data_IF_591409830398
#
_entry.id   IF_591409830398
#
_cell.length_a   1.000
_cell.length_b   1.000
_cell.length_c   1.000
_cell.angle_alpha   90.00
_cell.angle_beta   90.00
_cell.angle_gamma   90.00
#
_symmetry.space_group_name_H-M   'P 1'
#
loop_
_entity.id
_entity.type
_entity.pdbx_description
1 polymer ?
#
# COMPACT_ATOMS: atom_id res chain seq x y z
N UNK A 1 -5.48 19.19 -7.59
CA UNK A 1 -5.12 19.35 -8.69
C UNK A 1 -5.42 18.45 -9.30
N UNK A 2 -5.65 17.16 -9.52
CA UNK A 2 -5.68 15.79 -10.34
C UNK A 2 -6.62 16.15 -11.57
N UNK A 3 -6.27 16.35 -12.32
CA UNK A 3 -7.06 16.40 -14.08
C UNK A 3 -8.13 15.18 -13.82
N UNK A 4 -9.35 15.32 -14.02
CA UNK A 4 -10.10 14.17 -13.79
C UNK A 4 -10.11 13.42 -14.98
N UNK A 5 -9.40 13.37 -16.35
CA UNK A 5 -9.71 12.88 -17.65
C UNK A 5 -8.23 12.64 -18.27
N UNK A 6 -7.67 11.56 -18.16
CA UNK A 6 -6.34 11.59 -19.40
C UNK A 6 -6.82 11.56 -20.67
N UNK A 7 -5.72 12.01 -21.27
CA UNK A 7 -5.68 12.92 -22.65
C UNK A 7 -6.17 12.25 -24.01
N UNK A 8 -6.68 10.78 -23.72
CA UNK A 8 -7.01 9.92 -24.11
C UNK A 8 -8.82 10.24 -24.12
N UNK A 9 -9.09 10.99 -23.37
CA UNK A 9 -10.33 10.99 -22.93
C UNK A 9 -11.78 10.24 -22.08
N UNK A 10 -10.63 9.09 -21.67
CA UNK A 10 -11.17 7.69 -20.48
C UNK A 10 -11.30 8.68 -19.39
N UNK A 11 -12.08 8.55 -18.53
CA UNK A 11 -11.74 8.37 -16.98
C UNK A 11 -10.79 8.09 -16.37
N UNK A 12 -9.84 8.88 -15.48
CA UNK A 12 -8.77 8.27 -14.66
C UNK A 12 -9.38 6.91 -13.87
N UNK A 13 -8.34 5.90 -13.26
CA UNK A 13 -8.53 4.98 -12.44
C UNK A 13 -9.00 5.45 -10.58
N UNK A 14 -8.50 6.37 -10.80
CA UNK A 14 -9.10 7.36 -8.86
C UNK A 14 -10.47 7.70 -9.62
N UNK A 15 -10.41 8.23 -10.42
CA UNK A 15 -12.02 9.00 -10.47
C UNK A 15 -12.94 7.56 -10.76
N UNK A 16 -12.76 6.35 -11.60
CA UNK A 16 -13.51 5.13 -11.44
C UNK A 16 -13.88 4.39 -9.91
N UNK A 17 -12.45 4.81 -9.21
CA UNK A 17 -12.25 4.10 -7.46
C UNK A 17 -13.24 5.30 -6.63
N UNK A 18 -13.05 6.60 -7.16
CA UNK A 18 -14.03 7.25 -6.25
C UNK A 18 -15.73 7.11 -6.69
N UNK A 19 -15.87 7.05 -7.91
CA UNK A 19 -17.10 6.58 -8.42
C UNK A 19 -17.72 5.14 -7.35
N UNK A 20 -16.67 3.97 -7.36
CA UNK A 20 -17.11 2.44 -6.57
C UNK A 20 -17.18 3.07 -5.40
N UNK A 21 -16.55 4.30 -4.43
CA UNK A 21 -16.76 4.19 -3.22
C UNK A 21 -18.03 5.33 -2.75
N UNK A 22 -18.54 5.84 -3.73
CA UNK A 22 -19.79 7.01 -3.76
C UNK A 22 -18.62 8.50 -3.53
N UNK A 23 -17.84 8.41 -3.60
CA UNK A 23 -17.19 10.09 -3.44
C UNK A 23 -17.21 10.97 -4.30
N UNK A 24 -17.96 10.65 -5.11
CA UNK A 24 -18.04 11.84 -6.52
C UNK A 24 -18.93 12.26 -6.44
N UNK A 25 -19.34 13.89 -7.18
CA UNK A 25 -20.43 14.76 -6.83
C UNK A 25 -21.02 13.91 -7.63
N UNK A 26 -22.77 14.36 -7.52
CA UNK A 26 -23.44 13.56 -8.12
C UNK A 26 -23.87 13.49 -9.67
N UNK A 27 -23.28 15.36 -10.37
CA UNK A 27 -23.14 15.48 -11.55
C UNK A 27 -22.00 14.58 -12.30
N UNK A 28 -20.81 14.46 -11.19
CA UNK A 28 -19.58 13.89 -12.01
C UNK A 28 -20.10 12.30 -12.31
N UNK A 29 -20.64 11.52 -11.07
CA UNK A 29 -20.88 10.15 -11.21
C UNK A 29 -21.94 9.67 -12.51
N UNK A 30 -22.83 11.07 -12.49
CA UNK A 30 -23.67 10.81 -13.86
C UNK A 30 -23.22 10.60 -15.40
N UNK A 31 -22.29 11.60 -15.20
CA UNK A 31 -21.01 11.82 -16.41
C UNK A 31 -20.13 10.49 -16.95
N UNK A 32 -19.06 9.84 -15.51
CA UNK A 32 -18.60 9.08 -15.72
C UNK A 32 -19.75 7.60 -15.71
N UNK A 33 -20.43 7.37 -15.06
CA UNK A 33 -21.36 5.87 -15.84
C UNK A 33 -21.67 5.90 -16.54
N UNK A 34 -22.15 7.07 -17.58
CA UNK A 34 -22.36 7.10 -18.95
C UNK A 34 -21.41 6.54 -19.69
N UNK A 35 -20.11 7.35 -19.42
CA UNK A 35 -18.75 7.05 -19.89
C UNK A 35 -18.75 5.30 -20.00
N UNK A 36 -19.05 4.74 -18.73
CA UNK A 36 -19.12 3.35 -18.70
C UNK A 36 -19.61 2.66 -19.18
N UNK A 37 -21.06 2.88 -19.80
CA UNK A 37 -21.51 2.61 -20.51
C UNK A 37 -21.28 2.12 -22.09
N UNK A 38 -20.71 3.10 -22.52
CA UNK A 38 -20.05 3.10 -23.60
C UNK A 38 -18.58 2.68 -24.00
N UNK A 39 -18.19 2.45 -22.89
CA UNK A 39 -16.38 2.31 -23.06
C UNK A 39 -16.03 0.83 -22.39
N UNK A 40 -16.49 -0.43 -23.31
CA UNK A 40 -15.57 -1.35 -22.63
C UNK A 40 -14.80 -1.69 -21.70
N UNK A 41 -13.08 -1.10 -22.25
CA UNK A 41 -12.64 -0.71 -21.03
C UNK A 41 -12.34 -0.29 -20.37
N UNK A 42 -12.82 0.31 -19.68
CA UNK A 42 -13.69 1.42 -18.73
C UNK A 42 -14.40 0.46 -17.64
N UNK A 43 -15.31 -0.26 -18.40
CA UNK A 43 -16.34 -0.76 -17.38
C UNK A 43 -15.31 -2.15 -17.05
N UNK A 44 -14.22 -2.96 -17.93
CA UNK A 44 -13.88 -3.96 -16.97
C UNK A 44 -12.87 -3.46 -15.81
N UNK A 45 -12.44 -2.11 -16.13
CA UNK A 45 -11.60 -1.76 -14.93
C UNK A 45 -12.81 -1.51 -13.82
N UNK A 46 -13.60 -0.45 -13.60
CA UNK A 46 -14.67 -0.66 -12.90
C UNK A 46 -15.09 -2.37 -12.20
N UNK A 47 -15.54 -3.21 -12.95
CA UNK A 47 -15.85 -4.76 -12.61
C UNK A 47 -14.95 -5.08 -11.56
N UNK A 48 -13.24 -5.24 -12.44
CA UNK A 48 -12.32 -5.41 -11.62
C UNK A 48 -12.03 -4.95 -10.15
N UNK A 49 -12.33 -3.29 -9.99
CA UNK A 49 -12.12 -3.02 -8.98
C UNK A 49 -13.59 -3.75 -8.09
N UNK A 50 -14.56 -3.83 -8.29
CA UNK A 50 -15.37 -4.74 -7.62
C UNK A 50 -15.45 -5.60 -7.40
N UNK A 51 -14.51 -6.56 -8.10
CA UNK A 51 -14.19 -8.18 -7.63
C UNK A 51 -13.17 -8.02 -6.45
N UNK A 52 -12.26 -7.16 -6.22
CA UNK A 52 -11.13 -6.74 -5.12
C UNK A 52 -12.04 -6.30 -4.38
N UNK A 53 -12.88 -5.45 -4.41
CA UNK A 53 -13.56 -4.96 -3.05
C UNK A 53 -14.77 -6.25 -2.37
N UNK A 54 -14.93 -6.66 -3.59
CA UNK A 54 -16.00 -8.25 -2.89
C UNK A 54 -15.03 -8.95 -1.92
N UNK A 55 -14.24 -9.28 -2.76
CA UNK A 55 -12.76 -10.50 -1.83
C UNK A 55 -12.45 -9.82 -0.65
N UNK A 56 -12.43 -8.23 -0.78
CA UNK A 56 -12.00 -7.66 0.57
C UNK A 56 -12.96 -7.77 1.64
N UNK A 57 -13.91 -7.66 1.25
CA UNK A 57 -15.41 -7.52 1.79
C UNK A 57 -15.60 -9.04 2.96
N UNK A 58 -14.43 -10.03 2.23
CA UNK A 58 -15.17 -11.43 2.75
C UNK A 58 -14.11 -11.54 3.67
N UNK A 59 -13.20 -11.14 4.06
CA UNK A 59 -12.26 -10.90 5.42
C UNK A 59 -13.28 -10.67 6.66
N UNK A 60 -12.47 -11.44 7.91
CA UNK A 60 -12.65 -11.57 8.61
C UNK A 60 -13.10 -9.75 9.05
N UNK A 61 -13.95 -9.20 9.84
CA UNK A 61 -13.92 -7.79 10.33
C UNK A 61 -12.71 -7.29 11.35
N UNK A 62 -12.28 -6.31 11.82
CA UNK A 62 -11.50 -6.15 13.03
C UNK A 62 -11.90 -6.63 13.81
N UNK A 63 -11.63 -7.20 14.84
CA UNK A 63 -11.79 -7.40 16.63
C UNK A 63 -12.59 -5.94 16.98
N UNK A 64 -13.98 -6.65 17.47
CA UNK A 64 -14.58 -5.78 18.22
C UNK A 64 -14.08 -4.47 18.77
N UNK A 65 -14.21 -3.61 19.29
CA UNK A 65 -13.65 -2.58 19.43
C UNK A 65 -13.88 -2.87 21.68
N UNK A 66 -12.91 -2.76 22.53
CA UNK A 66 -13.02 -2.76 23.58
C UNK A 66 -14.66 -2.30 24.47
N UNK A 67 -15.11 -3.43 25.00
CA UNK A 67 -17.01 -3.16 25.90
C UNK A 67 -16.34 -1.84 26.60
N UNK A 68 -15.05 -1.56 27.36
CA UNK A 68 -14.58 -0.12 27.77
C UNK A 68 -14.60 0.79 27.08
N UNK A 69 -14.19 0.95 26.22
CA UNK A 69 -13.64 1.96 25.06
C UNK A 69 -14.99 2.22 24.09
N UNK A 70 -15.85 1.34 23.82
CA UNK A 70 -16.94 1.20 23.40
C UNK A 70 -17.90 2.45 24.64
N UNK A 71 -18.56 1.76 25.44
CA UNK A 71 -19.17 2.44 26.75
C UNK A 71 -18.50 3.57 26.99
N UNK A 72 -17.25 3.99 27.32
CA UNK A 72 -16.78 5.50 27.36
C UNK A 72 -17.29 6.50 26.01
N UNK A 73 -16.76 5.97 24.77
CA UNK A 73 -17.29 6.72 23.78
C UNK A 73 -18.69 7.21 23.62
N UNK A 74 -19.71 5.90 23.77
CA UNK A 74 -21.45 5.62 23.83
C UNK A 74 -21.85 7.13 24.75
N UNK A 75 -21.01 7.20 25.91
CA UNK A 75 -21.20 7.98 27.53
C UNK A 75 -21.02 9.23 27.00
N UNK A 76 -19.54 9.46 26.55
CA UNK A 76 -19.30 11.08 26.11
C UNK A 76 -20.42 11.27 24.78
N UNK A 77 -20.96 10.89 23.66
CA UNK A 77 -21.75 10.89 23.01
C UNK A 77 -23.05 11.05 23.43
N UNK A 78 -23.31 10.35 24.27
CA UNK A 78 -24.49 11.05 25.39
C UNK A 78 -24.65 12.49 26.09
N UNK A 79 -23.26 12.24 26.79
CA UNK A 79 -23.15 13.27 27.45
C UNK A 79 -23.83 15.09 26.34
N UNK A 80 -22.96 14.86 25.42
CA UNK A 80 -22.74 15.55 24.02
C UNK A 80 -24.41 16.09 23.53
N UNK A 81 -24.66 14.67 23.50
CA UNK A 81 -26.22 14.96 22.69
C UNK A 81 -27.18 15.76 23.81
N UNK A 82 -26.99 15.69 25.02
CA UNK A 82 -27.53 16.39 26.18
C UNK A 82 -27.29 17.73 26.22
N UNK A 83 -26.20 18.10 26.52
CA UNK A 83 -25.42 19.21 26.45
C UNK A 83 -25.98 20.01 24.80
N UNK A 84 -25.98 19.51 23.83
CA UNK A 84 -26.71 20.23 22.34
C UNK A 84 -28.19 20.37 22.75
N UNK A 85 -29.10 19.73 23.36
CA UNK A 85 -30.35 19.25 23.32
C UNK A 85 -30.81 20.72 24.70
N UNK A 86 -29.61 20.96 25.41
CA UNK A 86 -29.76 21.95 26.43
C UNK A 86 -29.34 23.21 26.11
N UNK A 87 -28.61 23.31 24.83
CA UNK A 87 -28.02 24.31 24.30
C UNK A 87 -29.39 25.07 24.19
N UNK A 88 -29.34 26.49 24.61
CA UNK A 88 -30.68 27.78 24.02
C UNK A 88 -30.57 27.50 22.33
N UNK A 89 -31.88 27.08 21.90
CA UNK A 89 -31.98 27.18 20.38
C UNK A 89 -31.84 29.17 20.12
N UNK A 90 -30.89 28.84 19.23
CA UNK A 90 -30.86 30.46 18.26
C UNK A 90 -32.19 30.72 17.77
N UNK A 91 -32.18 31.46 18.68
CA UNK A 91 -33.48 31.73 18.51
C UNK A 91 -33.68 32.10 16.75
N UNK A 92 -34.64 31.58 15.77
CA UNK A 92 -35.40 31.52 14.73
C UNK A 92 -35.43 32.62 14.27
N UNK A 93 -34.54 33.51 13.61
CA UNK A 93 -34.41 34.70 13.12
C UNK A 93 -35.29 34.27 11.80
N UNK A 94 -36.92 35.03 11.88
CA UNK A 94 -38.19 34.59 11.12
C UNK A 94 -37.86 35.01 9.85
N UNK A 95 -37.40 33.81 8.88
CA UNK A 95 -36.92 33.59 7.63
C UNK A 95 -37.91 34.70 7.04
N UNK A 96 -37.50 36.11 7.01
CA UNK A 96 -38.52 36.87 6.19
C UNK A 96 -38.12 36.93 4.74
N UNK A 97 -38.97 36.56 3.45
CA UNK A 97 -38.93 36.37 2.53
C UNK A 97 -38.12 35.57 1.40
N UNK A 98 -38.91 34.79 1.08
CA UNK A 98 -39.21 34.36 -0.36
C UNK A 98 -38.76 35.50 -1.38
N UNK A 99 -38.04 35.08 -2.29
CA UNK A 99 -37.78 35.65 -3.68
C UNK A 99 -36.98 37.16 -3.98
N UNK A 100 -35.94 36.99 -4.40
CA UNK A 100 -35.36 37.75 -5.60
C UNK A 100 -33.70 37.33 -5.80
N UNK A 101 -33.12 36.36 -6.63
CA UNK A 101 -32.41 36.98 -8.10
C UNK A 101 -31.13 37.26 -7.58
N UNK A 102 -29.96 36.36 -8.10
CA UNK A 102 -29.03 36.87 -8.49
C UNK A 102 -28.73 37.96 -9.65
N UNK A 103 -27.86 38.98 -9.59
CA UNK A 103 -26.50 38.43 -9.93
C UNK A 103 -25.33 39.19 -9.34
N UNK A 104 -23.79 38.41 -9.30
CA UNK A 104 -22.43 38.81 -9.86
C UNK A 104 -21.91 40.20 -9.27
N UNK A 105 -21.19 39.87 -8.38
CA UNK A 105 -20.59 40.98 -7.63
C UNK A 105 -19.01 40.68 -6.88
N UNK A 106 -17.52 40.76 -7.61
CA UNK A 106 -16.51 39.85 -6.60
C UNK A 106 -16.47 41.19 -5.29
N UNK A 107 -15.98 40.38 -4.24
CA UNK A 107 -14.63 40.61 -3.59
C UNK A 107 -14.28 39.59 -2.27
N UNK A 108 -13.97 38.69 -1.91
CA UNK A 108 -13.36 37.89 -0.66
C UNK A 108 -12.77 38.66 -0.09
N UNK A 109 -13.26 39.14 1.33
CA UNK A 109 -12.86 39.97 2.44
C UNK A 109 -11.52 39.33 3.10
N UNK A 110 -10.75 39.08 3.26
CA UNK A 110 -9.46 38.32 3.75
C UNK A 110 -10.01 37.58 5.61
N UNK A 111 -9.66 36.47 5.47
CA UNK A 111 -9.88 36.38 7.29
C UNK A 111 -8.29 36.62 7.65
N UNK A 112 -8.83 37.56 8.07
CA UNK A 112 -8.02 38.46 9.67
C UNK A 112 -7.52 37.07 10.50
N UNK A 113 -6.52 36.33 10.66
CA UNK A 113 -5.80 35.93 11.97
C UNK A 113 -5.77 37.07 12.66
N UNK A 114 -6.24 37.78 13.47
CA UNK A 114 -5.89 38.20 14.94
C UNK A 114 -6.35 38.10 16.09
N UNK A 115 -5.78 37.25 16.96
CA UNK A 115 -5.71 36.65 17.90
C UNK A 115 -5.26 38.12 19.07
N UNK A 116 -6.54 38.28 19.38
CA UNK A 116 -6.53 39.68 20.74
C UNK A 116 -6.16 38.56 21.99
N UNK A 117 -5.04 38.57 22.50
CA UNK A 117 -4.31 38.66 23.78
C UNK A 117 -4.88 39.85 24.80
N UNK A 118 -6.18 39.03 25.45
CA UNK A 118 -6.49 39.75 26.80
C UNK A 118 -5.85 39.68 27.73
N UNK A 119 -4.71 40.35 28.14
CA UNK A 119 -4.05 40.71 29.25
C UNK A 119 -5.58 41.61 30.15
N UNK A 120 -5.60 40.86 31.58
CA UNK A 120 -5.79 41.71 32.68
C UNK A 120 -6.99 40.32 33.24
N UNK A 121 -6.26 40.01 34.45
CA UNK A 121 -7.56 39.68 36.04
C UNK A 121 -6.42 39.18 36.45
N UNK A 122 -6.73 39.79 38.20
CA UNK A 122 -5.79 39.90 39.46
C UNK A 122 -5.38 38.50 39.99
N UNK A 123 -3.87 38.61 40.75
CA UNK A 123 -2.83 37.81 41.50
C UNK A 123 -4.28 36.83 42.56
N UNK A 124 -4.23 35.68 42.97
CA UNK A 124 -4.99 35.03 44.06
C UNK A 124 -4.55 33.83 44.59
N UNK A 125 -3.62 33.61 44.58
CA UNK A 125 -3.38 32.65 46.09
C UNK A 125 -3.28 31.10 45.61
N UNK A 126 -1.86 30.40 45.58
CA UNK A 126 -0.92 29.44 45.99
C UNK A 126 -2.37 28.69 46.86
N UNK A 127 -2.90 27.21 46.83
CA UNK A 127 -2.60 26.33 47.94
C UNK A 127 -2.13 25.02 47.33
N UNK A 128 -0.72 24.73 47.74
CA UNK A 128 -0.48 23.04 48.29
C UNK A 128 -0.95 22.90 49.41
N UNK A 129 -1.89 21.59 49.19
CA UNK A 129 -1.98 20.79 50.28
C UNK A 129 -1.41 19.37 49.68
N UNK A 130 -0.02 19.06 50.26
CA UNK A 130 0.32 17.91 50.35
C UNK A 130 -0.26 17.37 51.57
N UNK A 131 -1.20 16.43 51.99
CA UNK A 131 -1.51 15.13 52.32
C UNK A 131 -1.75 13.73 52.29
N UNK A 132 -0.95 12.94 52.25
CA UNK A 132 -1.47 11.44 52.27
C UNK A 132 -1.67 10.46 53.21
N UNK A 133 -2.13 9.52 53.44
CA UNK A 133 -1.28 8.58 53.29
C UNK A 133 -1.55 6.94 52.72
N UNK A 134 -0.32 6.24 52.88
CA UNK A 134 -0.73 5.29 52.52
C UNK A 134 -0.90 3.79 53.38
N UNK A 135 -1.19 2.86 52.13
CA UNK A 135 -0.99 1.05 52.86
C UNK A 135 -2.35 0.74 54.22
N UNK A 136 -2.81 -0.53 53.10
CA UNK A 136 -2.74 -1.93 53.64
C UNK A 136 -2.59 -2.76 52.37
N UNK A 137 -2.05 -3.66 52.29
CA UNK A 137 -1.73 -4.38 52.61
C UNK A 137 -2.16 -5.59 53.14
N UNK A 138 -1.94 -6.34 52.35
CA UNK A 138 -1.62 -8.32 51.85
C UNK A 138 -3.02 -9.13 52.37
N UNK A 139 -3.40 -9.80 51.06
CA UNK A 139 -3.55 -11.53 51.97
C UNK A 139 -3.12 -11.90 50.13
N UNK A 140 -1.93 -13.10 50.40
CA UNK A 140 -1.80 -13.90 49.62
C UNK A 140 -3.13 -15.45 49.86
N UNK A 141 -3.66 -15.75 48.88
CA UNK A 141 -4.21 -17.13 48.98
C UNK A 141 -4.45 -17.33 47.22
N UNK A 142 -4.43 -18.32 46.59
CA UNK A 142 -3.00 -19.86 46.85
C UNK A 142 -3.04 -20.31 45.59
N UNK A 143 -1.95 -21.16 45.37
CA UNK A 143 -1.43 -22.27 44.48
C UNK A 143 -2.71 -22.88 44.16
N UNK A 144 -3.45 -23.07 43.00
CA UNK A 144 -3.65 -24.66 42.15
C UNK A 144 -3.15 -24.79 40.96
N UNK A 145 -2.27 -25.34 41.08
CA UNK A 145 -1.76 -25.89 39.71
C UNK A 145 -2.91 -26.84 39.35
N UNK A 146 -2.84 -27.27 37.95
CA UNK A 146 -3.46 -28.34 37.15
C UNK A 146 -3.16 -27.82 35.64
N UNK A 147 -2.25 -28.10 34.81
CA UNK A 147 -2.23 -29.45 34.20
C UNK A 147 -3.13 -30.28 33.28
N UNK A 148 -3.33 -29.80 32.15
CA UNK A 148 -4.17 -30.86 31.08
C UNK A 148 -3.72 -30.11 29.95
N UNK A 149 -2.46 -30.70 29.47
CA UNK A 149 -2.72 -32.06 28.07
C UNK A 149 -3.43 -31.92 27.42
N UNK A 150 -3.01 -31.19 26.18
CA UNK A 150 -3.00 -32.15 24.68
C UNK A 150 -4.34 -31.78 23.92
N UNK A 151 -4.25 -30.82 22.50
CA UNK A 151 -4.25 -32.16 21.47
C UNK A 151 -4.19 -30.91 20.33
N UNK A 152 -3.01 -31.61 19.74
CA UNK A 152 -2.61 -31.08 18.35
C UNK A 152 -3.47 -31.93 16.98
N UNK A 153 -4.21 -31.21 16.32
CA UNK A 153 -5.26 -31.50 15.24
C UNK A 153 -4.79 -30.72 14.22
N UNK A 154 -3.20 -31.05 13.32
CA UNK A 154 -3.37 -30.82 11.94
C UNK A 154 -4.09 -31.53 11.29
N UNK A 155 -5.15 -31.08 11.23
CA UNK A 155 -5.96 -30.90 9.80
C UNK A 155 -5.41 -30.35 8.08
N UNK A 156 -4.67 -31.63 7.88
CA UNK A 156 -4.36 -30.95 5.99
C UNK A 156 -5.31 -31.64 4.70
N UNK A 157 -6.31 -30.22 4.81
CA UNK A 157 -6.96 -30.49 3.68
C UNK A 157 -6.53 -30.19 2.17
N UNK A 158 -6.10 -30.73 1.40
CA UNK A 158 -5.82 -30.81 0.28
C UNK A 158 -7.28 -30.51 -0.73
N UNK A 159 -7.59 -29.51 -1.10
CA UNK A 159 -8.19 -29.18 -1.86
C UNK A 159 -7.89 -28.39 -2.94
N UNK A 160 -8.27 -29.52 -4.36
CA UNK A 160 -7.76 -28.82 -5.27
C UNK A 160 -8.63 -28.81 -6.01
N UNK A 161 -9.45 -27.02 -6.43
CA UNK A 161 -10.61 -26.79 -6.76
C UNK A 161 -9.92 -26.37 -8.12
N UNK A 162 -10.11 -27.12 -9.45
CA UNK A 162 -9.94 -27.07 -10.65
C UNK A 162 -10.74 -25.76 -10.99
N UNK A 163 -9.84 -24.59 -11.81
CA UNK A 163 -10.60 -23.59 -12.53
C UNK A 163 -10.93 -23.89 -14.05
N UNK A 164 -12.13 -24.23 -14.42
CA UNK A 164 -11.93 -24.31 -15.94
C UNK A 164 -12.56 -22.72 -15.96
N UNK A 165 -11.46 -22.07 -17.07
CA UNK A 165 -11.92 -20.99 -17.78
C UNK A 165 -12.46 -21.90 -19.66
N UNK A 166 -13.73 -21.65 -19.87
CA UNK A 166 -14.00 -22.05 -21.06
C UNK A 166 -13.70 -20.36 -21.69
N UNK A 167 -12.53 -20.32 -22.15
CA UNK A 167 -12.63 -19.11 -23.36
C UNK A 167 -13.68 -19.51 -24.91
N UNK A 168 -14.22 -18.47 -24.74
CA UNK A 168 -15.26 -18.30 -25.90
C UNK A 168 -14.39 -18.08 -27.06
N UNK A 169 -14.02 -18.99 -27.97
CA UNK A 169 -13.23 -18.64 -29.20
C UNK A 169 -14.41 -19.44 -30.12
N UNK A 170 -14.85 -18.52 -30.72
CA UNK A 170 -15.42 -18.27 -32.21
C UNK A 170 -15.05 -19.03 -33.52
N UNK A 171 -15.16 -20.33 -32.94
CA UNK A 171 -15.50 -21.64 -34.27
C UNK A 171 -15.30 -21.42 -35.77
N UNK A 172 -14.18 -22.18 -36.02
CA UNK A 172 -14.04 -23.58 -37.17
C UNK A 172 -13.26 -23.86 -37.26
N UNK A 173 -13.68 -25.24 -37.04
CA UNK A 173 -12.36 -26.46 -36.57
C UNK A 173 -11.51 -27.07 -37.63
N UNK A 174 -10.50 -27.15 -37.09
CA UNK A 174 -9.45 -28.47 -37.78
C UNK A 174 -8.42 -28.75 -36.46
N UNK A 175 -8.33 -30.33 -36.40
CA UNK A 175 -7.28 -31.27 -35.56
C UNK A 175 -6.33 -30.78 -35.49
N UNK A 176 -5.77 -30.60 -34.52
CA UNK A 176 -4.71 -31.65 -34.10
C UNK A 176 -4.27 -31.36 -32.71
N UNK A 177 -4.08 -32.39 -32.19
CA UNK A 177 -3.60 -32.04 -30.57
C UNK A 177 -1.94 -31.90 -30.07
N UNK A 178 -1.86 -30.78 -29.88
CA UNK A 178 -0.36 -30.63 -29.28
C UNK A 178 -0.55 -29.75 -28.56
N UNK A 179 -0.62 -29.85 -26.63
CA UNK A 179 -0.63 -28.75 -25.76
C UNK A 179 0.85 -28.13 -25.86
N UNK A 180 0.50 -27.35 -26.22
CA UNK A 180 1.45 -25.69 -25.45
C UNK A 180 0.94 -25.41 -24.43
N UNK A 181 2.26 -25.19 -23.55
CA UNK A 181 1.95 -24.95 -22.00
C UNK A 181 1.23 -23.03 -22.24
N UNK A 182 0.08 -23.02 -22.02
CA UNK A 182 -0.43 -21.83 -21.38
C UNK A 182 1.10 -20.53 -21.15
N UNK A 183 1.26 -19.65 -22.08
CA UNK A 183 2.60 -18.96 -21.52
C UNK A 183 2.00 -17.87 -20.50
N UNK A 184 2.60 -18.23 -19.13
CA UNK A 184 2.22 -16.96 -18.74
C UNK A 184 2.89 -15.65 -18.38
N UNK A 185 1.84 -14.78 -18.28
CA UNK A 185 1.71 -13.74 -18.83
C UNK A 185 3.23 -12.76 -18.72
N UNK A 186 4.34 -12.12 -19.70
CA UNK A 186 5.15 -11.85 -19.66
C UNK A 186 4.98 -10.74 -18.05
N UNK A 187 6.02 -10.94 -17.27
CA UNK A 187 6.37 -9.97 -15.89
C UNK A 187 7.14 -8.97 -16.34
N UNK A 188 7.69 -9.09 -17.02
CA UNK A 188 9.24 -8.26 -17.86
C UNK A 188 8.57 -7.91 -18.85
N UNK A 189 8.42 -6.33 -19.22
CA UNK A 189 8.26 -5.80 -20.48
C UNK A 189 9.15 -4.28 -20.49
N UNK A 190 9.42 -4.03 -21.69
CA UNK A 190 10.24 -3.00 -21.85
C UNK A 190 9.50 -1.88 -21.74
N UNK A 191 8.64 -1.42 -21.75
CA UNK A 191 7.81 -0.58 -21.23
C UNK A 191 7.65 0.09 -19.53
N UNK A 192 7.82 -1.48 -18.88
CA UNK A 192 7.59 -0.87 -17.21
C UNK A 192 9.01 -1.01 -16.59
N UNK A 193 9.55 -1.93 -17.81
CA UNK A 193 11.43 -2.08 -16.56
C UNK A 193 11.55 -1.26 -15.95
N UNK A 194 12.12 0.21 -16.89
CA UNK A 194 12.41 1.42 -15.87
C UNK A 194 12.11 1.45 -14.70
N UNK A 195 10.34 1.42 -14.74
CA UNK A 195 9.86 1.37 -13.40
C UNK A 195 10.58 0.76 -12.36
N UNK A 196 10.43 -0.84 -12.74
CA UNK A 196 10.46 -2.03 -11.94
C UNK A 196 12.12 -1.90 -11.24
N UNK A 197 13.00 -1.17 -12.30
CA UNK A 197 14.76 -1.14 -11.86
C UNK A 197 14.28 -0.20 -10.79
N UNK A 198 13.72 0.90 -11.16
CA UNK A 198 13.86 2.37 -10.29
C UNK A 198 13.07 1.86 -8.73
N UNK A 199 12.02 0.45 -8.51
CA UNK A 199 11.87 0.59 -7.48
C UNK A 199 12.30 -0.86 -6.88
N UNK A 200 12.72 -1.76 -7.70
CA UNK A 200 14.18 -2.67 -6.78
C UNK A 200 15.49 -1.68 -6.18
N UNK A 201 15.73 -0.76 -6.86
CA UNK A 201 17.02 -0.08 -6.74
C UNK A 201 16.43 0.70 -5.13
N UNK A 202 14.88 0.99 -5.31
CA UNK A 202 14.49 1.94 -3.66
C UNK A 202 14.38 1.07 -2.63
N UNK A 203 13.87 -0.13 -3.06
CA UNK A 203 13.40 -1.42 -2.33
C UNK A 203 15.13 -2.50 -1.50
N UNK A 204 16.18 -1.77 -1.99
CA UNK A 204 17.25 -2.66 -1.86
C UNK A 204 18.23 -1.62 -1.61
N UNK A 205 18.07 -0.09 -0.93
CA UNK A 205 17.99 1.07 -0.23
C UNK A 205 17.31 0.42 1.07
N UNK A 206 15.92 0.43 1.12
CA UNK A 206 15.35 0.71 2.43
C UNK A 206 15.34 -0.62 3.13
N UNK A 207 15.70 -1.89 2.72
CA UNK A 207 16.16 -2.81 3.91
C UNK A 207 17.42 -2.57 4.51
N UNK A 208 18.04 -1.64 4.11
CA UNK A 208 19.18 -1.37 4.51
C UNK A 208 19.15 -0.27 6.17
N UNK A 209 17.69 0.46 5.61
CA UNK A 209 17.33 1.23 7.11
C UNK A 209 16.83 0.99 8.30
N UNK A 210 16.36 -0.65 8.37
CA UNK A 210 15.70 -0.92 9.56
C UNK A 210 16.55 -1.63 10.34
N UNK A 211 18.22 -1.38 10.54
CA UNK A 211 18.72 -1.74 11.30
C UNK A 211 19.14 -0.55 12.58
N UNK A 212 18.41 -0.09 12.97
CA UNK A 212 18.88 1.00 13.96
C UNK A 212 18.67 0.38 15.38
N UNK A 213 19.70 -0.17 15.84
CA UNK A 213 20.10 -0.82 16.72
C UNK A 213 19.80 0.47 18.00
N UNK A 214 19.32 0.34 19.20
CA UNK A 214 18.66 1.51 20.04
C UNK A 214 20.27 1.47 20.48
N UNK A 215 20.04 3.28 20.38
CA UNK A 215 21.71 3.71 20.73
C UNK A 215 22.16 3.42 22.42
N UNK A 216 22.56 2.76 22.84
CA UNK A 216 22.71 3.34 24.31
C UNK A 216 24.21 4.42 24.28
N UNK A 217 23.58 5.20 25.33
CA UNK A 217 24.65 6.43 25.52
C UNK A 217 26.58 5.92 25.39
N UNK A 218 27.16 6.50 25.20
CA UNK A 218 28.76 6.29 25.11
C UNK A 218 30.04 6.56 24.36
N UNK A 219 30.65 7.34 24.26
CA UNK A 219 32.05 7.85 24.17
C UNK A 219 32.38 7.92 22.34
N UNK A 220 33.11 9.46 22.22
CA UNK A 220 32.91 9.39 20.50
C UNK A 220 34.47 8.97 20.42
N UNK A 221 34.67 8.52 19.24
CA UNK A 221 35.96 8.35 18.87
C UNK A 221 35.98 8.58 17.15
N UNK A 222 36.22 8.77 16.53
CA UNK A 222 36.15 9.39 14.91
C UNK A 222 36.79 8.23 13.80
N UNK A 223 36.67 9.13 12.68
CA UNK A 223 37.04 8.22 11.12
C UNK A 223 36.52 7.32 10.91
N UNK A 224 35.76 8.51 9.56
CA UNK A 224 35.27 7.48 8.11
C UNK A 224 35.70 5.41 8.08
N UNK A 225 34.12 5.95 7.29
CA UNK A 225 33.76 4.34 6.96
C UNK A 225 32.52 3.55 7.62
N UNK A 226 31.39 4.68 6.47
CA UNK A 226 30.29 3.85 6.44
C UNK A 226 30.61 2.41 5.69
N UNK A 227 30.63 1.96 6.99
CA UNK A 227 30.32 0.07 6.92
C UNK A 227 29.41 -0.51 6.35
N UNK A 228 28.72 0.11 5.71
CA UNK A 228 27.27 -0.73 5.59
C UNK A 228 28.02 -1.85 4.47
N UNK A 229 27.71 -2.89 4.96
CA UNK A 229 27.29 -4.49 4.96
C UNK A 229 25.99 -4.54 3.99
N UNK A 230 26.54 -3.95 2.26
CA UNK A 230 25.66 -4.56 0.98
C UNK A 230 25.31 -6.09 1.26
N UNK A 231 24.18 -6.37 1.82
CA UNK A 231 23.89 -7.89 1.60
C UNK A 231 23.13 -7.27 0.02
N UNK A 232 24.01 -8.06 -1.11
CA UNK A 232 24.16 -8.22 -2.24
C UNK A 232 23.14 -9.23 -2.18
N UNK A 233 22.02 -9.40 -3.24
CA UNK A 233 21.05 -10.54 -3.51
C UNK A 233 21.96 -11.64 -4.61
N UNK A 234 22.49 -12.96 -3.90
CA UNK A 234 23.01 -14.44 -4.89
C UNK A 234 22.80 -14.21 -6.10
N UNK A 235 22.97 -13.93 -7.27
CA UNK A 235 23.04 -13.99 -8.54
C UNK A 235 23.74 -15.55 -8.91
N UNK A 236 23.14 -16.75 -9.05
CA UNK A 236 23.31 -18.01 -9.89
C UNK A 236 24.95 -17.97 -10.36
N UNK A 237 25.32 -18.64 -10.25
CA UNK A 237 26.91 -19.09 -11.10
C UNK A 237 26.33 -18.81 -12.53
N UNK A 238 25.87 -19.69 -12.74
CA UNK A 238 25.24 -20.21 -14.44
C UNK A 238 24.81 -18.45 -15.48
N UNK A 239 23.84 -17.59 -14.02
CA UNK A 239 23.36 -16.23 -14.64
C UNK A 239 24.71 -15.10 -14.82
N UNK A 240 25.80 -15.79 -13.84
CA UNK A 240 27.11 -14.49 -13.67
C UNK A 240 27.91 -15.03 -14.89
N UNK A 241 28.02 -16.49 -15.26
CA UNK A 241 28.84 -16.48 -16.90
C UNK A 241 27.90 -16.06 -17.87
N UNK A 242 26.85 -15.92 -17.95
CA UNK A 242 25.68 -15.88 -19.09
C UNK A 242 25.83 -14.41 -19.15
N UNK A 243 26.27 -13.43 -18.11
CA UNK A 243 26.27 -11.82 -18.33
C UNK A 243 27.80 -11.77 -18.49
N UNK A 244 28.71 -12.70 -18.16
CA UNK A 244 30.35 -12.47 -18.58
C UNK A 244 30.56 -11.31 -18.02
N UNK A 245 29.73 -11.20 -16.11
CA UNK A 245 30.63 -10.48 -15.36
C UNK A 245 30.32 -10.69 -13.43
N UNK A 246 31.27 -10.69 -12.98
CA UNK A 246 31.28 -11.04 -11.55
C UNK A 246 31.04 -10.06 -10.75
N UNK A 247 30.43 -9.11 -10.65
CA UNK A 247 29.98 -7.91 -10.24
C UNK A 247 28.97 -7.87 -8.93
N UNK A 248 28.62 -7.79 -7.84
CA UNK A 248 27.27 -8.17 -7.44
C UNK A 248 26.72 -7.14 -7.56
N UNK A 249 25.59 -7.82 -7.96
CA UNK A 249 24.14 -7.67 -7.76
C UNK A 249 24.13 -6.48 -7.11
N UNK A 250 23.18 -5.32 -7.65
CA UNK A 250 22.43 -4.51 -6.66
C UNK A 250 20.88 -4.96 -6.07
N UNK A 251 20.36 -5.63 -6.88
CA UNK A 251 19.15 -6.30 -6.89
C UNK A 251 19.10 -7.43 -8.25
N UNK A 252 18.06 -8.43 -7.87
CA UNK A 252 17.64 -9.63 -8.52
C UNK A 252 15.95 -9.65 -8.11
N UNK A 253 15.43 -10.09 -9.46
CA UNK A 253 14.26 -10.10 -9.25
C UNK A 253 13.48 -11.31 -10.52
N UNK A 254 12.96 -12.42 -9.94
CA UNK A 254 12.34 -13.60 -10.91
C UNK A 254 11.32 -12.96 -11.45
N UNK A 255 10.85 -13.43 -12.99
CA UNK A 255 9.61 -13.35 -13.59
C UNK A 255 9.95 -14.31 -15.16
N UNK A 256 9.06 -13.71 -16.02
CA UNK A 256 8.89 -14.44 -17.79
C UNK A 256 8.94 -12.84 -18.41
N UNK A 257 9.46 -13.52 -19.47
CA UNK A 257 10.09 -12.69 -20.24
C UNK A 257 10.17 -13.27 -22.07
N UNK A 258 9.38 -12.57 -22.59
CA UNK A 258 8.62 -13.07 -23.92
C UNK A 258 8.42 -14.55 -23.61
N UNK A 259 7.74 -15.07 -22.87
CA UNK A 259 7.04 -16.52 -22.44
C UNK A 259 8.27 -17.33 -21.80
N UNK A 260 9.16 -17.18 -21.82
CA UNK A 260 10.31 -17.62 -21.24
C UNK A 260 10.81 -17.48 -19.55
N UNK A 261 11.41 -18.15 -18.66
CA UNK A 261 11.66 -18.05 -17.06
C UNK A 261 12.35 -17.05 -17.22
N UNK A 262 12.73 -16.06 -16.88
CA UNK A 262 13.99 -15.30 -16.43
C UNK A 262 14.29 -14.45 -15.64
N UNK A 263 15.44 -14.07 -15.57
CA UNK A 263 15.83 -13.52 -13.66
C UNK A 263 16.53 -12.21 -14.27
N UNK A 264 15.79 -10.96 -13.63
CA UNK A 264 16.65 -9.54 -13.99
C UNK A 264 17.48 -9.75 -12.46
N UNK A 265 18.84 -8.99 -13.06
CA UNK A 265 20.20 -8.65 -12.49
C UNK A 265 20.30 -7.45 -12.97
N UNK A 266 20.55 -6.63 -11.77
CA UNK A 266 20.56 -5.41 -11.97
C UNK A 266 22.14 -4.58 -11.29
N UNK A 267 23.49 -4.63 -11.94
CA UNK A 267 24.65 -4.34 -11.79
C UNK A 267 25.10 -3.32 -11.85
N UNK A 268 25.81 -2.48 -11.10
CA UNK A 268 26.49 -1.16 -11.21
C UNK A 268 27.72 -1.26 -12.52
N UNK A 269 27.54 0.03 -13.12
CA UNK A 269 28.20 0.11 -14.58
C UNK A 269 29.60 0.50 -13.86
N UNK A 270 30.78 0.17 -14.40
CA UNK A 270 32.00 -0.24 -13.83
C UNK A 270 32.99 1.52 -13.87
N UNK A 271 32.11 1.84 -15.22
CA UNK A 271 32.90 3.51 -15.61
C UNK A 271 31.86 4.25 -15.27
N UNK A 272 30.70 4.14 -14.40
CA UNK A 272 29.78 5.46 -13.66
C UNK A 272 29.03 4.74 -12.50
N UNK A 273 29.42 5.27 -11.63
CA UNK A 273 28.96 4.79 -10.16
C UNK A 273 26.91 5.48 -10.44
N UNK A 274 26.67 6.56 -10.79
CA UNK A 274 25.23 6.72 -11.11
C UNK A 274 24.84 6.32 -12.34
N UNK A 275 25.77 5.19 -13.04
CA UNK A 275 24.63 4.16 -13.82
C UNK A 275 24.47 2.63 -13.64
N UNK A 276 23.38 1.92 -13.94
CA UNK A 276 23.13 0.37 -13.71
C UNK A 276 23.10 0.30 -14.74
N UNK A 277 23.03 -1.02 -15.28
CA UNK A 277 23.17 -1.82 -15.99
C UNK A 277 22.01 -3.23 -15.70
N UNK A 278 20.93 -3.14 -16.61
CA UNK A 278 20.13 -4.26 -16.18
C UNK A 278 20.09 -5.35 -17.28
N UNK A 279 20.29 -6.50 -16.80
CA UNK A 279 20.19 -7.89 -17.78
C UNK A 279 19.08 -8.54 -17.34
N UNK A 280 18.16 -8.88 -18.48
CA UNK A 280 16.94 -10.18 -18.52
C UNK A 280 17.63 -11.55 -18.63
N UNK A 281 18.25 -12.06 -18.16
CA UNK A 281 19.05 -13.73 -18.33
C UNK A 281 17.87 -14.60 -18.23
N UNK A 282 17.78 -15.47 -19.38
CA UNK A 282 17.06 -17.13 -18.87
C UNK A 282 17.61 -17.85 -18.06
N UNK A 283 16.57 -18.01 -16.69
CA UNK A 283 16.66 -19.00 -16.19
C UNK A 283 16.31 -20.52 -15.83
N UNK A 284 16.51 -20.89 -17.17
CA UNK A 284 16.45 -22.23 -17.63
C UNK A 284 17.77 -22.98 -16.77
N UNK A 285 18.96 -22.22 -16.30
CA UNK A 285 19.91 -23.02 -16.04
C UNK A 285 19.67 -23.34 -14.43
N UNK A 286 19.11 -22.55 -13.93
CA UNK A 286 19.11 -22.46 -12.56
C UNK A 286 17.85 -24.11 -12.21
N UNK A 287 17.38 -24.11 -12.78
CA UNK A 287 16.62 -25.57 -12.53
C UNK A 287 17.04 -27.08 -13.56
N UNK A 288 17.65 -26.16 -14.60
CA UNK A 288 18.42 -27.53 -15.35
C UNK A 288 20.57 -27.22 -15.10
N UNK A 289 21.05 -27.96 -14.77
CA UNK A 289 22.34 -27.22 -14.38
C UNK A 289 23.20 -28.24 -15.76
N UNK A 290 22.92 -28.79 -16.28
CA UNK A 290 23.20 -29.22 -17.48
C UNK A 290 23.49 -28.12 -18.41
N UNK A 291 22.48 -26.87 -18.33
CA UNK A 291 22.60 -26.14 -19.74
C UNK A 291 23.35 -25.02 -19.66
N UNK A 292 24.26 -25.64 -19.11
CA UNK A 292 25.65 -24.75 -19.16
C UNK A 292 25.61 -23.03 -18.51
N UNK A 293 25.55 -21.75 -19.59
CA UNK A 293 25.88 -20.74 -19.52
C UNK A 293 24.27 -20.32 -19.76
N UNK A 294 23.91 -19.25 -18.57
CA UNK A 294 22.65 -18.54 -19.06
C UNK A 294 22.40 -18.11 -20.53
N UNK A 295 21.58 -17.74 -20.96
CA UNK A 295 21.46 -16.60 -22.36
C UNK A 295 20.60 -15.88 -22.08
N UNK A 296 21.58 -14.07 -22.32
CA UNK A 296 21.12 -12.65 -21.90
C UNK A 296 20.04 -12.45 -23.12
N UNK A 297 18.75 -11.88 -22.54
CA UNK A 297 17.58 -11.84 -23.45
C UNK A 297 17.46 -10.28 -23.38
N UNK A 298 17.49 -9.55 -22.68
CA UNK A 298 17.75 -8.16 -22.95
C UNK A 298 19.21 -7.49 -22.33
N UNK A 299 19.58 -6.25 -22.25
CA UNK A 299 20.87 -5.54 -21.81
C UNK A 299 20.54 -4.18 -22.05
N UNK A 300 19.77 -3.59 -20.83
CA UNK A 300 19.59 -1.93 -20.77
C UNK A 300 20.30 -1.01 -19.69
N UNK A 301 21.18 -0.14 -19.91
CA UNK A 301 21.58 0.63 -18.82
C UNK A 301 20.15 2.15 -18.47
N UNK A 302 20.97 2.33 -17.45
CA UNK A 302 19.76 3.45 -16.83
C UNK A 302 20.43 4.23 -15.88
N UNK A 303 20.13 5.62 -15.69
CA UNK A 303 20.71 6.42 -14.96
C UNK A 303 19.99 6.02 -13.27
N UNK A 304 20.99 5.60 -12.44
CA UNK A 304 20.18 5.14 -11.24
C UNK A 304 19.99 6.44 -10.09
#
# INVERSE_FOLDING_TARGET
MTSPTDMAGHPDVAEISDLAEGLLPPSRTTDVRRHLDACELCADVYASLEEIRSLLGTLPGPPSMPADVAGRIDAALAAEALLDATAPEPTAVPSAAAVATEPEGADHPPVSRETPASADRPSGKARRSSTGPSRKGGRRSGRRRLAALGAVFAAATLGIGAVIVSSLDDGTPSKEASGHPTASADTFSEGKLRQQVSTLLAESRGTQGETRAPRTFGAESGTTGENHLFTHPAVPECVQRGIGRETAALATEEGVYQGRKALLVILPEPSDDRRVTVYIVEATCVDQPSAGTARVLLERSYTR
#
